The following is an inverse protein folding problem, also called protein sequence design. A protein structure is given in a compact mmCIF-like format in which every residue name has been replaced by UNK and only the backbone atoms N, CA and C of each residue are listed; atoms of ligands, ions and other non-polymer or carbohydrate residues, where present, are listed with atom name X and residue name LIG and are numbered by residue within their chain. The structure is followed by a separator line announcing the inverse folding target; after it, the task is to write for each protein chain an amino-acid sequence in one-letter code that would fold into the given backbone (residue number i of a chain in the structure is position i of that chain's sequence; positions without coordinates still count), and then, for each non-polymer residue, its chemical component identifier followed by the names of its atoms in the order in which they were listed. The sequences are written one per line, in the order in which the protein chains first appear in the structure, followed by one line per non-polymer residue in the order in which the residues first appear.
data_IF_545136675939
#
_entry.id   IF_545136675939
#
_cell.length_a   1.000
_cell.length_b   1.000
_cell.length_c   1.000
_cell.angle_alpha   90.00
_cell.angle_beta   90.00
_cell.angle_gamma   90.00
#
_symmetry.space_group_name_H-M   'P 1'
#
loop_
_entity.id
_entity.type
_entity.pdbx_description
1 polymer ?
#
# COMPACT_ATOMS: atom_id res chain seq x y z
N UNK A 1 -19.46 23.80 -10.73
CA UNK A 1 -18.17 23.96 -10.82
C UNK A 1 -17.18 22.65 -11.36
N UNK A 2 -16.47 21.80 -12.67
CA UNK A 2 -15.61 21.20 -12.90
C UNK A 2 -14.30 21.62 -12.64
N UNK A 3 -14.18 20.55 -11.32
CA UNK A 3 -12.96 20.58 -10.44
C UNK A 3 -11.49 20.29 -11.63
N UNK A 4 -11.27 20.94 -11.95
CA UNK A 4 -10.02 20.89 -12.97
C UNK A 4 -8.96 20.03 -11.95
N UNK A 5 -8.63 19.15 -13.46
CA UNK A 5 -7.51 17.40 -13.13
C UNK A 5 -6.16 18.28 -12.81
N UNK A 6 -5.61 17.58 -11.68
CA UNK A 6 -4.41 17.88 -11.32
C UNK A 6 -3.10 16.83 -12.23
N UNK A 7 -2.22 17.73 -12.60
CA UNK A 7 -1.05 17.10 -12.71
C UNK A 7 -0.45 16.21 -11.85
N UNK A 8 0.06 14.82 -11.35
CA UNK A 8 0.39 14.32 -10.23
C UNK A 8 2.35 14.03 -10.76
N UNK A 9 2.19 14.20 -11.99
CA UNK A 9 3.65 14.13 -12.95
C UNK A 9 4.57 14.74 -11.96
N UNK A 10 4.82 15.65 -11.81
CA UNK A 10 5.74 16.95 -11.44
C UNK A 10 5.87 16.88 -9.79
N UNK A 11 4.64 15.52 -9.16
CA UNK A 11 5.37 15.68 -7.46
C UNK A 11 6.49 15.34 -6.95
N UNK A 12 7.45 14.62 -7.85
CA UNK A 12 8.45 14.32 -7.56
C UNK A 12 9.49 15.62 -7.62
N UNK A 13 9.00 16.75 -8.67
CA UNK A 13 10.04 17.48 -8.74
C UNK A 13 10.01 18.95 -7.63
N UNK A 14 8.53 18.60 -6.80
CA UNK A 14 7.70 19.27 -5.78
C UNK A 14 9.06 19.59 -4.40
N UNK A 15 9.18 20.75 -3.64
CA UNK A 15 9.22 20.67 -2.46
C UNK A 15 8.88 19.62 -1.62
N UNK A 16 7.32 19.70 -1.80
CA UNK A 16 6.53 18.57 -1.19
C UNK A 16 7.20 17.67 -0.76
N UNK A 17 7.69 16.94 -1.71
CA UNK A 17 8.03 15.51 -1.68
C UNK A 17 9.31 14.98 -1.01
N UNK A 18 10.38 16.50 -1.41
CA UNK A 18 11.39 16.46 -1.10
C UNK A 18 11.16 16.71 0.38
N UNK A 19 10.10 17.24 1.42
CA UNK A 19 9.73 17.56 2.69
C UNK A 19 9.22 16.12 2.84
N UNK A 20 8.51 15.45 2.59
CA UNK A 20 8.47 14.09 2.45
C UNK A 20 9.69 12.98 2.97
N UNK A 21 10.52 13.42 1.83
CA UNK A 21 11.68 12.47 1.88
C UNK A 21 12.73 12.96 3.28
N UNK A 22 12.21 13.98 3.64
CA UNK A 22 13.28 14.94 4.53
C UNK A 22 12.94 13.79 6.43
N UNK A 23 11.36 14.22 6.22
CA UNK A 23 11.15 13.88 7.14
C UNK A 23 11.04 12.04 7.50
N UNK A 24 10.80 11.15 6.32
CA UNK A 24 10.87 10.14 6.41
C UNK A 24 12.48 9.67 6.85
N UNK A 25 13.43 10.43 6.49
CA UNK A 25 14.61 9.87 6.77
C UNK A 25 15.22 10.61 8.76
N UNK A 26 14.76 11.91 8.66
CA UNK A 26 14.62 11.95 10.31
C UNK A 26 13.60 11.29 11.11
N UNK A 27 12.92 10.62 10.42
CA UNK A 27 12.23 9.31 11.50
C UNK A 27 12.64 8.06 11.47
N UNK A 28 13.87 7.62 10.42
CA UNK A 28 14.29 6.39 10.52
C UNK A 28 15.88 6.71 11.31
N UNK A 29 16.45 7.73 11.20
CA UNK A 29 17.83 7.94 12.05
C UNK A 29 17.35 8.64 13.44
N UNK A 30 15.74 8.11 14.27
CA UNK A 30 15.67 9.08 15.13
C UNK A 30 15.30 7.54 16.23
N UNK A 31 16.17 6.70 17.13
CA UNK A 31 15.85 5.58 18.14
C UNK A 31 15.44 5.85 19.28
N UNK A 32 14.48 7.10 19.03
CA UNK A 32 13.87 7.11 20.20
C UNK A 32 12.16 6.90 20.21
N UNK A 33 12.05 7.10 18.81
CA UNK A 33 10.96 6.87 17.90
C UNK A 33 10.47 5.59 18.13
N UNK A 34 9.43 4.83 18.00
CA UNK A 34 8.36 4.13 18.64
C UNK A 34 7.28 3.79 17.09
N UNK A 35 7.04 2.40 17.10
CA UNK A 35 6.68 1.63 16.02
C UNK A 35 5.51 2.50 15.58
N UNK A 36 4.85 2.92 16.91
CA UNK A 36 3.39 3.99 16.39
C UNK A 36 3.57 5.23 15.40
N UNK A 37 4.59 5.54 15.63
CA UNK A 37 5.15 7.17 15.13
C UNK A 37 5.48 6.74 13.55
N UNK A 38 5.98 5.12 12.93
CA UNK A 38 6.18 5.20 11.67
C UNK A 38 4.79 4.53 11.17
N UNK A 39 3.94 4.20 12.04
CA UNK A 39 2.67 3.65 11.41
C UNK A 39 1.48 5.06 11.14
N UNK A 40 2.11 5.61 12.16
CA UNK A 40 1.19 6.86 11.89
C UNK A 40 1.87 7.82 10.53
N UNK A 41 3.24 7.72 10.29
CA UNK A 41 3.66 8.32 9.16
C UNK A 41 3.14 7.32 7.56
N UNK A 42 3.79 6.07 8.09
CA UNK A 42 3.20 5.35 6.71
C UNK A 42 1.33 5.69 6.15
N UNK A 43 0.81 5.48 7.05
CA UNK A 43 -0.54 6.39 6.81
C UNK A 43 -1.10 7.69 6.63
N UNK A 44 -0.08 8.35 7.20
CA UNK A 44 -0.46 9.31 6.45
C UNK A 44 0.03 9.93 5.20
N UNK A 45 0.93 9.38 4.27
CA UNK A 45 1.92 9.08 3.23
C UNK A 45 1.43 7.83 2.56
N UNK A 46 0.21 7.21 2.36
CA UNK A 46 -0.06 5.80 2.13
C UNK A 46 0.70 5.67 0.75
N UNK A 47 -0.01 6.52 -0.03
CA UNK A 47 -0.08 6.58 -1.62
C UNK A 47 1.85 6.86 -2.42
N UNK A 48 2.77 7.46 -1.48
CA UNK A 48 4.04 7.06 -1.79
C UNK A 48 4.53 5.77 -1.25
N UNK A 49 4.78 4.93 -0.35
CA UNK A 49 4.93 4.01 0.80
C UNK A 49 5.05 2.29 0.34
N UNK A 50 3.48 2.49 -0.29
CA UNK A 50 3.55 0.93 -0.62
C UNK A 50 3.74 0.58 -2.34
N UNK A 51 3.88 -0.64 -2.44
CA UNK A 51 4.40 -1.16 -3.34
C UNK A 51 2.94 -0.86 -4.81
N UNK A 52 3.13 -1.16 -6.18
CA UNK A 52 2.29 -0.94 -7.10
C UNK A 52 2.77 -1.85 -8.44
N UNK A 53 2.01 -3.04 -7.84
CA UNK A 53 2.49 -4.37 -8.84
C UNK A 53 3.01 -4.08 -10.38
N UNK A 54 2.50 -2.94 -10.75
CA UNK A 54 2.19 -2.67 -12.40
C UNK A 54 2.61 -0.99 -12.24
N UNK A 55 3.82 -0.64 -13.16
CA UNK A 55 3.31 0.31 -13.70
C UNK A 55 2.83 1.22 -14.21
N UNK A 56 1.97 0.32 -14.68
CA UNK A 56 0.86 0.81 -15.85
C UNK A 56 -0.59 1.22 -15.29
N UNK A 57 -0.94 -0.02 -14.48
CA UNK A 57 -2.08 -0.22 -14.01
C UNK A 57 -1.96 0.41 -12.44
N UNK A 58 -1.19 0.59 -11.54
CA UNK A 58 -0.76 1.60 -10.06
C UNK A 58 -2.48 0.79 -9.18
N UNK A 59 -3.05 0.15 -9.65
CA UNK A 59 -4.48 0.01 -8.90
C UNK A 59 -4.55 -0.43 -7.61
N UNK A 60 -4.01 0.39 -6.66
CA UNK A 60 -4.00 -0.23 -5.18
C UNK A 60 -4.62 0.52 -3.83
N UNK A 61 -5.02 -0.11 -2.72
CA UNK A 61 -5.83 0.46 -1.44
C UNK A 61 -4.75 0.11 -0.56
N UNK A 62 -4.53 1.16 0.09
CA UNK A 62 -3.78 0.84 1.30
C UNK A 62 -4.76 0.51 2.45
N UNK A 63 -4.91 0.05 3.45
CA UNK A 63 -5.44 -0.13 4.66
C UNK A 63 -4.85 -0.26 5.94
N UNK A 64 -5.63 -0.01 6.71
CA UNK A 64 -4.96 0.14 8.22
C UNK A 64 -5.25 -0.60 9.43
N UNK A 65 -4.70 -1.28 10.49
CA UNK A 65 -5.05 -1.72 11.35
C UNK A 65 -6.62 -3.10 11.04
N UNK A 66 -6.05 -3.88 10.13
CA UNK A 66 -7.87 -4.56 9.75
C UNK A 66 -7.58 -5.49 11.38
N UNK A 67 -9.00 -5.75 11.65
CA UNK A 67 -8.71 -6.78 12.38
C UNK A 67 -9.35 -7.92 11.85
N UNK A 68 -8.70 -9.03 12.07
CA UNK A 68 -8.74 -10.72 11.96
C UNK A 68 -9.32 -11.04 13.54
N UNK A 69 -10.56 -10.90 13.29
CA UNK A 69 -11.71 -11.98 14.63
C UNK A 69 -11.45 -10.63 15.87
N UNK A 70 -11.91 -10.95 17.08
CA UNK A 70 -11.39 -9.95 18.59
C UNK A 70 -9.38 -10.11 18.95
N UNK A 71 -8.97 -11.39 18.07
CA UNK A 71 -7.62 -11.86 18.65
C UNK A 71 -6.36 -10.94 18.38
N UNK A 72 -6.50 -10.52 16.84
CA UNK A 72 -5.33 -10.03 16.19
C UNK A 72 -5.57 -8.66 15.34
N UNK A 73 -4.25 -7.99 14.52
CA UNK A 73 -4.86 -7.12 14.32
C UNK A 73 -3.68 -6.76 12.73
N UNK A 74 -3.60 -6.52 12.07
CA UNK A 74 -2.28 -6.26 10.75
C UNK A 74 -2.01 -4.70 11.24
N UNK A 75 -0.61 -4.76 10.81
CA UNK A 75 -0.63 -2.83 10.69
C UNK A 75 -1.14 -2.34 9.10
N UNK A 76 -0.85 -3.02 8.27
CA UNK A 76 -1.12 -2.49 7.16
C UNK A 76 -1.76 -3.59 6.27
N UNK A 77 -2.42 -3.24 5.13
CA UNK A 77 -2.90 -4.46 3.92
C UNK A 77 -3.07 -3.35 2.63
N UNK A 78 -1.87 -4.13 1.83
CA UNK A 78 -1.69 -3.97 0.68
C UNK A 78 -2.52 -4.60 0.15
N UNK A 79 -3.67 -4.17 -0.54
CA UNK A 79 -4.74 -4.65 -1.43
C UNK A 79 -4.81 -4.13 -3.05
N UNK A 80 -4.27 -4.78 -3.91
CA UNK A 80 -4.03 -4.47 -5.33
C UNK A 80 -4.53 -5.53 -6.23
N UNK A 81 -4.73 -4.58 -7.56
CA UNK A 81 -5.82 -5.24 -8.54
C UNK A 81 -4.92 -6.28 -9.21
N UNK A 82 -5.27 -7.72 -9.15
CA UNK A 82 -4.47 -8.77 -10.00
C UNK A 82 -5.18 -8.87 -11.02
N UNK A 83 -6.46 -8.05 -11.75
CA UNK A 83 -7.31 -8.19 -12.79
C UNK A 83 -8.23 -9.39 -12.77
N UNK A 84 -8.23 -10.10 -13.30
CA UNK A 84 -9.22 -11.14 -13.98
C UNK A 84 -9.09 -12.18 -12.42
N UNK A 85 -8.41 -11.99 -11.77
CA UNK A 85 -8.23 -12.64 -10.06
C UNK A 85 -8.63 -11.62 -9.46
N UNK A 86 -8.70 -10.80 -9.12
CA UNK A 86 -9.42 -10.44 -8.48
C UNK A 86 -8.31 -9.72 -7.57
N UNK A 87 -8.79 -8.81 -6.52
CA UNK A 87 -7.64 -8.52 -5.41
C UNK A 87 -7.05 -9.62 -5.45
N UNK A 88 -5.43 -9.56 -4.69
CA UNK A 88 -4.02 -9.74 -4.05
C UNK A 88 -4.36 -8.81 -2.66
N UNK A 89 -4.10 -9.15 -1.69
CA UNK A 89 -3.79 -8.75 -0.44
C UNK A 89 -2.67 -9.28 0.85
N UNK A 90 -1.51 -7.88 0.66
CA UNK A 90 -0.39 -8.18 1.42
C UNK A 90 -0.78 -7.63 2.69
N UNK A 91 -0.68 -8.78 3.75
CA UNK A 91 -0.63 -8.29 5.05
C UNK A 91 0.36 -7.76 5.44
N UNK A 92 0.67 -6.57 6.27
CA UNK A 92 2.05 -6.52 6.42
C UNK A 92 1.74 -6.21 7.90
N UNK A 93 3.09 -6.64 8.74
CA UNK A 93 3.92 -6.43 9.97
C UNK A 93 4.81 -5.68 10.33
N UNK A 94 4.99 -4.45 11.13
CA UNK A 94 6.16 -3.82 11.38
C UNK A 94 6.45 -4.08 12.58
N UNK A 95 7.90 -4.02 12.70
CA UNK A 95 8.60 -3.79 13.69
C UNK A 95 9.83 -2.91 13.65
N UNK A 96 10.68 -2.64 15.21
CA UNK A 96 11.14 -1.25 14.77
C UNK A 96 12.14 -1.13 13.88
N UNK A 97 12.64 -0.20 12.79
CA UNK A 97 13.87 -0.03 11.83
C UNK A 97 15.03 -0.40 12.83
N UNK A 98 15.17 -0.33 14.19
CA UNK A 98 16.13 -0.40 15.03
C UNK A 98 16.56 -1.92 15.47
N UNK A 99 15.72 -2.46 15.03
CA UNK A 99 15.50 -4.04 15.44
C UNK A 99 16.45 -4.97 14.62
N UNK A 100 17.74 -6.04 14.71
CA UNK A 100 18.60 -6.65 14.14
C UNK A 100 17.98 -8.12 13.89
N UNK A 101 17.46 -8.63 12.83
CA UNK A 101 17.01 -9.46 12.39
C UNK A 101 17.70 -11.16 13.29
N UNK A 102 19.11 -11.02 13.56
CA UNK A 102 19.78 -11.79 13.92
C UNK A 102 21.22 -11.58 14.98
N UNK A 103 21.05 -12.54 16.08
CA UNK A 103 22.19 -11.77 17.25
C UNK A 103 23.38 -11.99 16.48
N UNK A 104 24.51 -11.79 17.07
CA UNK A 104 25.77 -12.13 16.94
C UNK A 104 26.35 -13.57 16.53
N UNK A 105 25.14 -14.41 17.33
CA UNK A 105 25.87 -16.09 17.21
C UNK A 105 25.04 -16.44 16.07
N UNK A 106 24.03 -15.91 14.92
CA UNK A 106 23.47 -16.38 14.21
C UNK A 106 22.02 -16.60 14.27
N UNK A 107 21.77 -16.46 15.48
CA UNK A 107 20.22 -16.90 16.29
C UNK A 107 19.30 -15.72 16.06
N UNK A 108 17.82 -16.21 15.76
CA UNK A 108 16.95 -15.13 15.61
C UNK A 108 16.65 -14.10 17.02
N UNK A 109 16.75 -12.74 16.92
CA UNK A 109 16.44 -12.61 17.39
C UNK A 109 15.47 -12.08 18.58
N UNK A 110 14.24 -11.70 19.25
CA UNK A 110 13.22 -11.57 20.18
C UNK A 110 12.35 -11.25 19.38
N UNK A 111 12.73 -9.86 18.79
CA UNK A 111 11.68 -9.24 18.21
C UNK A 111 11.13 -10.10 16.51
N UNK A 112 12.54 -10.33 15.97
CA UNK A 112 12.74 -11.01 14.86
C UNK A 112 11.52 -12.47 14.62
N UNK A 113 11.54 -13.12 15.91
CA UNK A 113 10.95 -14.26 16.13
C UNK A 113 9.26 -13.57 16.61
N UNK A 114 8.93 -12.86 17.41
CA UNK A 114 7.64 -12.42 17.56
C UNK A 114 7.14 -11.74 16.43
N UNK A 115 7.52 -11.25 15.67
CA UNK A 115 7.04 -10.66 14.19
C UNK A 115 6.62 -12.01 13.32
N UNK A 116 7.66 -12.63 13.10
CA UNK A 116 7.23 -13.74 12.38
C UNK A 116 6.26 -14.88 13.54
N UNK A 117 5.79 -14.75 14.64
CA UNK A 117 4.99 -15.74 15.40
C UNK A 117 3.38 -14.51 14.90
N UNK A 118 3.46 -13.59 14.96
CA UNK A 118 1.89 -12.78 14.99
C UNK A 118 1.54 -13.33 13.41
N UNK A 119 2.65 -13.07 12.35
CA UNK A 119 2.02 -13.44 11.16
C UNK A 119 1.86 -15.03 11.06
N UNK A 120 2.41 -16.09 11.06
CA UNK A 120 2.01 -17.24 11.87
C UNK A 120 0.78 -17.41 12.38
N UNK A 121 0.23 -16.74 13.34
CA UNK A 121 -1.00 -16.89 13.68
C UNK A 121 -2.26 -16.17 13.08
N UNK A 122 -1.56 -15.29 12.52
CA UNK A 122 -2.75 -14.43 11.12
C UNK A 122 -2.91 -15.71 10.21
N UNK A 123 -2.20 -15.98 9.86
CA UNK A 123 -2.23 -17.59 8.78
C UNK A 123 -2.93 -18.95 9.04
N UNK A 124 -2.79 -19.01 10.62
CA UNK A 124 -3.72 -20.15 11.70
C UNK A 124 -5.00 -19.57 11.34
N UNK A 125 -5.23 -18.34 12.20
CA UNK A 125 -6.36 -17.52 11.98
C UNK A 125 -7.00 -17.91 10.66
N UNK A 126 -6.65 -17.57 9.78
CA UNK A 126 -7.16 -17.23 8.39
C UNK A 126 -8.05 -18.83 8.24
N UNK A 127 -6.55 -19.57 7.80
CA UNK A 127 -7.56 -20.90 7.68
C UNK A 127 -8.62 -21.42 8.55
N UNK A 128 -8.48 -21.07 9.56
CA UNK A 128 -9.56 -21.34 10.69
C UNK A 128 -11.24 -21.04 10.45
N UNK A 129 -10.99 -19.85 9.24
CA UNK A 129 -12.20 -18.83 9.86
C UNK A 129 -12.58 -18.56 8.19
N UNK A 130 -12.50 -19.01 7.08
CA UNK A 130 -12.26 -19.23 6.05
C UNK A 130 -14.16 -18.27 5.49
N UNK A 131 -14.84 -18.80 5.91
CA UNK A 131 -15.98 -18.03 6.06
C UNK A 131 -16.16 -16.55 6.40
N UNK A 132 -15.74 -16.23 7.09
CA UNK A 132 -15.42 -14.29 7.94
C UNK A 132 -13.88 -14.08 6.74
N UNK A 133 -13.57 -14.96 6.44
CA UNK A 133 -12.90 -14.10 5.26
C UNK A 133 -12.74 -13.61 4.23
N UNK A 134 -13.54 -14.18 3.81
CA UNK A 134 -14.17 -13.51 2.38
C UNK A 134 -15.21 -12.10 2.71
N UNK A 135 -15.77 -12.19 3.82
CA UNK A 135 -16.22 -10.59 4.17
C UNK A 135 -14.98 -9.80 4.47
N UNK A 136 -14.08 -10.36 5.06
CA UNK A 136 -13.20 -9.11 5.03
C UNK A 136 -11.90 -8.71 3.83
N UNK A 137 -11.72 -9.91 3.21
CA UNK A 137 -11.18 -9.59 1.76
C UNK A 137 -11.63 -10.25 0.83
N UNK A 138 -12.46 -9.62 0.35
CA UNK A 138 -12.97 -10.32 -0.95
C UNK A 138 -12.42 -10.15 -1.92
N UNK A 139 -12.53 -11.70 -2.84
CA UNK A 139 -11.73 -11.77 -4.23
C UNK A 139 -12.30 -12.54 -4.89
N UNK A 140 -12.23 -12.28 -6.62
CA UNK A 140 -12.74 -13.63 -7.44
C UNK A 140 -12.31 -14.69 -7.45
N UNK A 141 -10.87 -14.67 -6.81
CA UNK A 141 -9.90 -15.57 -6.05
C UNK A 141 -10.73 -17.14 -5.28
N UNK A 142 -11.44 -15.95 -4.10
CA UNK A 142 -12.55 -16.91 -3.35
C UNK A 142 -13.48 -17.83 -4.26
N UNK A 143 -14.50 -17.14 -5.24
CA UNK A 143 -14.75 -18.09 -6.26
C UNK A 143 -14.09 -19.09 -7.07
N UNK A 144 -13.36 -19.17 -6.95
CA UNK A 144 -12.50 -19.84 -7.80
C UNK A 144 -11.67 -20.94 -7.13
N UNK A 145 -11.18 -20.64 -5.75
CA UNK A 145 -10.42 -21.72 -5.14
C UNK A 145 -10.94 -21.53 -3.76
N UNK A 146 -11.98 -21.49 -3.20
CA UNK A 146 -12.54 -20.93 -2.04
C UNK A 146 -11.36 -20.20 -0.95
N UNK A 147 -10.65 -19.57 -1.28
CA UNK A 147 -9.71 -19.02 -0.23
C UNK A 147 -9.61 -17.24 -1.12
N UNK A 148 -9.19 -15.88 -0.37
CA UNK A 148 -8.52 -15.10 -0.93
C UNK A 148 -7.27 -15.59 -1.30
N UNK A 149 -6.48 -14.97 -2.37
CA UNK A 149 -5.55 -14.46 -2.68
C UNK A 149 -4.70 -13.70 -1.74
N UNK A 150 -4.14 -14.52 -0.31
CA UNK A 150 -3.65 -13.28 0.62
C UNK A 150 -1.49 -13.86 0.45
N UNK A 151 -1.23 -12.81 0.71
CA UNK A 151 0.44 -12.88 1.11
C UNK A 151 0.81 -11.92 2.36
N UNK A 152 1.87 -12.18 2.84
CA UNK A 152 2.27 -11.57 4.05
C UNK A 152 3.76 -11.30 4.04
N UNK A 153 3.72 -10.20 5.17
CA UNK A 153 5.10 -9.73 4.84
C UNK A 153 5.60 -9.03 6.38
N UNK A 154 6.53 -9.14 6.84
CA UNK A 154 7.29 -8.67 7.98
C UNK A 154 8.31 -7.48 7.43
N UNK A 155 8.09 -6.52 7.62
CA UNK A 155 8.95 -5.13 7.28
C UNK A 155 9.95 -4.62 9.36
N UNK A 156 10.94 -5.14 9.25
CA UNK A 156 11.94 -5.15 9.87
C UNK A 156 13.51 -4.29 10.27
N UNK A 157 14.01 -3.59 10.91
CA UNK A 157 15.26 -4.12 10.85
C UNK A 157 15.50 -2.38 9.54
N UNK A 158 17.34 -2.48 9.49
CA UNK A 158 17.51 -1.55 8.21
C UNK A 158 18.63 -2.70 7.25
N UNK A 159 19.32 -1.62 6.72
CA UNK A 159 20.60 -2.43 5.61
C UNK A 159 21.79 -2.25 6.11
N UNK A 160 21.82 -1.16 6.48
CA UNK A 160 22.60 -0.64 7.53
C UNK A 160 22.89 -1.67 8.42
N UNK A 161 22.26 -2.35 9.55
CA UNK A 161 22.63 -3.27 10.29
C UNK A 161 23.30 -4.66 9.91
N UNK A 162 24.68 -4.28 8.94
CA UNK A 162 25.20 -5.70 8.16
C UNK A 162 24.52 -6.22 7.61
N UNK A 163 24.60 -5.81 5.99
CA UNK A 163 24.77 -6.93 5.00
C UNK A 163 25.40 -7.96 4.83
N UNK A 164 25.13 -9.01 5.89
CA UNK A 164 25.82 -10.26 5.90
C UNK A 164 24.97 -10.69 4.80
N UNK A 165 25.05 -11.72 3.59
CA UNK A 165 24.69 -13.03 2.95
C UNK A 165 23.89 -13.57 3.34
N UNK A 166 24.41 -13.56 4.63
CA UNK A 166 23.69 -14.78 5.28
C UNK A 166 22.20 -14.47 5.91
N UNK A 167 21.80 -13.38 5.76
CA UNK A 167 20.53 -12.28 6.08
C UNK A 167 19.54 -12.47 5.52
N UNK A 168 19.90 -12.39 3.95
CA UNK A 168 19.39 -12.52 2.96
C UNK A 168 18.96 -13.87 2.05
N UNK A 169 20.14 -14.85 2.31
CA UNK A 169 19.40 -16.17 2.39
C UNK A 169 18.32 -16.78 3.29
N UNK A 170 18.77 -16.51 4.84
CA UNK A 170 17.67 -16.56 6.15
C UNK A 170 16.38 -15.92 5.31
N UNK A 171 15.95 -14.95 4.86
CA UNK A 171 14.87 -14.36 4.62
C UNK A 171 14.37 -15.31 3.39
N UNK A 172 15.34 -15.81 2.38
CA UNK A 172 14.38 -16.38 1.54
C UNK A 172 13.85 -17.69 1.95
N UNK A 173 15.12 -18.21 2.82
CA UNK A 173 14.46 -19.58 3.16
C UNK A 173 13.30 -19.77 3.70
N UNK A 174 13.01 -18.67 4.62
CA UNK A 174 11.78 -17.89 5.35
C UNK A 174 10.38 -18.38 4.23
N UNK A 175 11.11 -17.33 2.99
CA UNK A 175 10.22 -17.23 2.17
C UNK A 175 9.61 -18.60 1.11
N UNK A 176 10.42 -19.12 1.20
CA UNK A 176 10.50 -20.51 0.40
C UNK A 176 9.69 -21.42 1.46
N UNK A 177 9.53 -21.56 2.48
CA UNK A 177 9.07 -22.70 3.26
C UNK A 177 7.87 -22.39 3.86
N UNK A 178 7.01 -20.62 4.22
CA UNK A 178 6.66 -20.24 4.76
C UNK A 178 5.55 -19.05 4.24
N UNK A 179 6.08 -18.74 3.03
CA UNK A 179 5.52 -18.03 2.10
C UNK A 179 5.48 -16.82 2.93
N UNK A 180 6.07 -16.52 4.01
CA UNK A 180 6.97 -14.64 4.32
C UNK A 180 7.42 -14.28 3.84
N UNK A 181 7.40 -12.61 3.05
CA UNK A 181 8.55 -11.96 2.69
C UNK A 181 8.83 -10.60 3.86
N UNK A 182 10.31 -11.05 3.57
CA UNK A 182 10.78 -10.55 5.14
C UNK A 182 12.05 -9.07 4.41
N UNK A 183 11.08 -8.02 4.46
CA UNK A 183 12.02 -6.59 3.93
C UNK A 183 12.63 -6.04 5.38
N UNK A 184 13.22 -5.27 4.56
CA UNK A 184 13.85 -3.79 5.97
C UNK A 184 12.87 -2.36 5.14
N UNK A 185 13.15 -1.35 6.70
CA UNK A 185 12.32 -0.18 6.04
C UNK A 185 12.94 0.59 4.79
N UNK A 186 14.43 -0.01 4.24
CA UNK A 186 15.08 0.87 2.99
C UNK A 186 14.42 0.31 1.86
N UNK A 187 13.05 -0.73 2.07
CA UNK A 187 12.70 -0.92 0.81
C UNK A 187 11.49 -0.37 0.95
N UNK A 188 10.84 0.52 1.95
CA UNK A 188 9.69 1.31 1.63
C UNK A 188 10.39 2.68 1.36
N UNK A 189 11.88 2.69 1.65
CA UNK A 189 12.42 3.99 1.10
C UNK A 189 12.98 4.13 -0.83
N UNK A 190 13.02 2.70 -1.28
CA UNK A 190 13.55 2.70 -2.56
C UNK A 190 11.87 2.71 -3.51
N UNK A 191 10.90 2.63 -2.56
CA UNK A 191 9.60 2.70 -3.05
C UNK A 191 9.19 3.90 -3.34
N UNK A 192 9.31 4.67 -2.15
CA UNK A 192 9.39 6.55 -2.04
C UNK A 192 9.92 7.01 -3.22
N UNK A 193 11.14 6.35 -3.45
CA UNK A 193 12.21 6.88 -4.69
C UNK A 193 12.04 6.89 -5.44
N UNK A 194 11.64 5.18 -6.32
CA UNK A 194 11.30 4.94 -7.48
C UNK A 194 9.80 5.29 -7.73
N UNK A 195 8.72 5.99 -6.77
CA UNK A 195 7.76 6.52 -6.72
C UNK A 195 7.05 7.50 -8.28
N UNK A 196 6.57 7.48 -9.17
CA UNK A 196 6.16 8.32 -10.27
C UNK A 196 4.86 8.36 -10.40
N UNK A 197 4.17 9.31 -9.40
CA UNK A 197 2.64 9.19 -9.28
C UNK A 197 2.51 9.75 -10.93
N UNK A 198 1.26 9.04 -11.65
CA UNK A 198 0.53 9.67 -13.01
C UNK A 198 -0.68 9.76 -12.75
N UNK A 199 -1.27 11.39 -13.77
CA UNK A 199 -2.53 11.62 -13.59
C UNK A 199 -3.42 10.74 -14.12
N UNK A 200 -2.72 9.49 -14.38
CA UNK A 200 -3.83 8.85 -14.91
C UNK A 200 -3.27 7.28 -14.31
N UNK A 201 -4.25 6.38 -13.81
CA UNK A 201 -3.82 4.57 -13.95
C UNK A 201 -4.74 4.31 -14.86
N UNK A 202 -4.04 3.08 -15.63
CA UNK A 202 -4.70 2.21 -16.54
C UNK A 202 -5.82 1.41 -15.89
N UNK A 203 -6.95 1.37 -15.75
CA UNK A 203 -8.20 0.44 -15.32
C UNK A 203 -8.76 0.05 -16.12
N UNK A 204 -8.87 -1.32 -16.25
CA UNK A 204 -9.60 -2.89 -17.04
C UNK A 204 -11.20 -1.73 -17.52
N UNK A 205 -11.44 -1.90 -19.06
CA UNK A 205 -12.58 -1.07 -19.37
C UNK A 205 -13.77 -1.78 -18.87
N UNK A 206 -14.09 -3.05 -18.69
CA UNK A 206 -15.20 -3.85 -18.69
C UNK A 206 -16.49 -2.85 -17.95
N UNK A 207 -17.31 -2.80 -19.09
CA UNK A 207 -19.05 -2.32 -18.85
C UNK A 207 -18.69 -0.80 -18.67
N UNK A 208 -18.22 0.07 -17.52
CA UNK A 208 -18.45 1.57 -18.05
C UNK A 208 -17.03 2.14 -16.64
N UNK A 209 -15.68 2.55 -17.37
CA UNK A 209 -14.87 2.36 -16.55
C UNK A 209 -14.93 4.08 -15.99
N UNK A 210 -14.51 4.56 -14.94
CA UNK A 210 -14.35 5.55 -14.75
C UNK A 210 -14.44 6.73 -15.70
N UNK A 211 -14.77 7.91 -15.14
CA UNK A 211 -14.37 9.29 -15.78
C UNK A 211 -13.13 9.37 -15.58
N UNK A 212 -12.69 10.55 -16.43
CA UNK A 212 -10.90 10.66 -16.31
C UNK A 212 -10.90 11.30 -15.08
N UNK A 213 -12.16 12.49 -14.63
CA UNK A 213 -11.87 13.06 -13.41
C UNK A 213 -11.82 11.83 -11.66
N UNK A 214 -12.76 10.89 -11.94
CA UNK A 214 -12.28 10.22 -11.45
C UNK A 214 -11.58 8.98 -11.26
N UNK A 215 -10.86 9.03 -12.28
CA UNK A 215 -9.57 8.22 -12.77
C UNK A 215 -8.40 8.88 -11.55
N UNK A 216 -8.17 10.33 -12.15
CA UNK A 216 -7.16 11.40 -11.61
C UNK A 216 -7.46 11.76 -10.25
N UNK A 217 -8.67 11.32 -9.88
CA UNK A 217 -8.84 11.67 -8.29
C UNK A 217 -8.14 10.29 -7.58
N UNK A 218 -8.62 9.49 -7.94
CA UNK A 218 -7.67 8.11 -7.62
C UNK A 218 -6.41 7.96 -8.17
N UNK A 219 -6.19 8.48 -8.58
CA UNK A 219 -4.36 8.36 -9.17
C UNK A 219 -3.57 9.54 -8.03
N UNK A 220 -4.65 10.25 -7.43
CA UNK A 220 -4.46 11.18 -6.28
C UNK A 220 -2.80 10.57 -5.36
N UNK A 221 -1.79 10.94 -5.57
CA UNK A 221 -0.79 9.87 -4.41
C UNK A 221 -0.81 10.69 -3.10
N UNK A 222 -1.52 11.72 -2.38
CA UNK A 222 -1.73 12.02 -1.47
C UNK A 222 -2.60 11.48 -0.24
N UNK A 223 -3.20 9.95 -1.04
CA UNK A 223 -3.54 9.72 -0.36
C UNK A 223 -3.36 9.13 0.92
N UNK A 224 -4.25 8.91 2.41
CA UNK A 224 -3.93 8.12 3.40
C UNK A 224 -4.45 6.73 3.47
N UNK A 225 -3.53 6.00 4.28
CA UNK A 225 -4.44 4.26 4.39
C UNK A 225 -5.44 4.34 4.87
N UNK A 226 -6.59 3.15 4.37
CA UNK A 226 -7.98 3.47 5.07
C UNK A 226 -8.12 2.38 6.42
N UNK A 227 -8.64 2.98 7.22
CA UNK A 227 -8.59 2.12 8.71
C UNK A 227 -10.00 1.27 8.62
N UNK A 228 -9.98 0.12 9.13
CA UNK A 228 -10.69 -0.97 9.41
C UNK A 228 -12.47 -0.50 9.27
N UNK A 229 -12.42 0.15 10.08
CA UNK A 229 -14.08 0.62 10.21
C UNK A 229 -14.82 1.38 8.64
N UNK A 230 -13.64 2.22 8.00
CA UNK A 230 -14.42 2.55 7.12
C UNK A 230 -14.01 1.51 5.68
N UNK A 231 -13.20 0.78 5.73
CA UNK A 231 -13.07 -0.75 4.64
C UNK A 231 -14.46 -1.53 5.00
N UNK A 232 -14.83 -1.84 5.73
CA UNK A 232 -16.16 -2.47 6.54
C UNK A 232 -17.22 -2.13 5.91
N UNK A 233 -17.22 -0.42 6.15
CA UNK A 233 -18.19 0.32 5.53
C UNK A 233 -18.54 -0.07 4.08
N UNK A 234 -17.29 0.99 3.29
CA UNK A 234 -16.67 0.64 2.10
C UNK A 234 -17.56 -0.68 1.44
N UNK A 235 -16.91 -2.05 2.22
CA UNK A 235 -17.41 -3.44 1.35
C UNK A 235 -19.06 -3.19 1.73
N UNK A 236 -19.84 -2.75 2.86
CA UNK A 236 -21.33 -3.16 2.72
C UNK A 236 -21.85 -2.52 1.43
N UNK A 237 -20.94 -0.89 0.83
CA UNK A 237 -21.81 -0.53 -0.24
C UNK A 237 -21.49 -1.25 -1.55
N UNK A 238 -20.41 -2.03 -1.22
CA UNK A 238 -19.72 -2.29 -2.80
C UNK A 238 -20.73 -3.14 -3.80
N UNK A 239 -20.70 -2.70 -5.14
CA UNK A 239 -21.45 -3.47 -5.99
C UNK A 239 -20.67 -4.67 -5.95
N UNK A 240 -21.24 -5.81 -6.10
CA UNK A 240 -20.59 -7.08 -5.68
C UNK A 240 -20.26 -7.87 -7.70
N UNK A 241 -18.99 -7.57 -7.89
CA UNK A 241 -17.97 -7.86 -8.70
C UNK A 241 -16.62 -7.92 -8.36
N UNK A 242 -15.80 -8.78 -7.78
CA UNK A 242 -14.90 -8.87 -7.71
C UNK A 242 -13.75 -9.35 -8.73
N UNK A 243 -13.64 -8.95 -10.26
CA UNK A 243 -12.73 -8.68 -11.18
C UNK A 243 -12.20 -7.81 -11.43
N UNK A 244 -13.31 -6.71 -11.09
CA UNK A 244 -12.43 -4.97 -11.40
C UNK A 244 -12.64 -4.32 -9.83
N UNK A 245 -12.59 -4.62 -8.94
CA UNK A 245 -13.21 -4.06 -7.49
C UNK A 245 -13.14 -2.86 -7.66
N UNK A 246 -11.87 -2.18 -8.21
CA UNK A 246 -11.66 -0.32 -8.02
C UNK A 246 -12.30 0.33 -9.14
N UNK A 247 -12.46 -0.29 -10.80
CA UNK A 247 -13.15 0.13 -11.64
C UNK A 247 -14.64 0.24 -11.48
N UNK A 248 -15.29 -0.42 -11.04
CA UNK A 248 -16.39 -0.80 -10.78
C UNK A 248 -17.28 -0.15 -9.10
N UNK A 249 -16.23 0.01 -8.33
CA UNK A 249 -16.54 0.65 -7.07
C UNK A 249 -15.77 1.83 -6.63
N UNK A 250 -15.62 2.81 -7.78
CA UNK A 250 -14.53 3.50 -7.71
C UNK A 250 -15.33 4.82 -6.88
N UNK A 251 -16.66 4.94 -7.57
CA UNK A 251 -17.27 6.08 -6.47
C UNK A 251 -17.37 5.88 -5.10
N UNK A 252 -17.41 4.61 -4.90
CA UNK A 252 -17.68 4.26 -3.37
C UNK A 252 -16.00 4.78 -2.68
N UNK A 253 -15.27 4.44 -3.55
CA UNK A 253 -13.93 4.63 -2.98
C UNK A 253 -13.55 6.23 -2.90
N UNK A 254 -13.66 6.74 -3.42
CA UNK A 254 -13.80 8.24 -3.54
C UNK A 254 -14.33 8.93 -2.61
N UNK A 255 -15.51 8.55 -2.81
CA UNK A 255 -16.43 9.10 -1.69
C UNK A 255 -16.01 9.07 0.12
N UNK A 256 -15.05 7.20 0.52
CA UNK A 256 -14.59 7.21 1.25
C UNK A 256 -12.92 7.26 1.41
N UNK A 257 -12.47 7.82 0.75
CA UNK A 257 -11.06 8.16 0.42
C UNK A 257 -10.77 9.23 1.47
N UNK A 258 -9.74 9.45 1.74
CA UNK A 258 -8.98 10.13 2.46
C UNK A 258 -7.81 10.50 2.47
N UNK A 259 -8.00 12.08 2.52
CA UNK A 259 -6.52 12.77 1.87
C UNK A 259 -5.77 13.79 2.73
N UNK A 260 -4.35 13.62 2.14
CA UNK A 260 -3.81 14.40 2.98
C UNK A 260 -3.38 16.06 2.83
N UNK A 261 -4.76 16.60 2.83
CA UNK A 261 -5.24 17.98 2.38
C UNK A 261 -4.39 19.08 2.49
N UNK A 262 -3.78 19.33 3.75
CA UNK A 262 -2.50 20.23 3.89
C UNK A 262 -1.63 20.17 2.89
N UNK A 263 -0.88 18.90 2.88
CA UNK A 263 0.09 18.74 1.74
C UNK A 263 -0.30 18.69 0.35
N UNK A 264 -1.41 18.53 -0.20
CA UNK A 264 -2.32 18.10 -0.97
C UNK A 264 -2.20 19.72 -1.60
N UNK A 265 -2.94 20.31 -0.83
CA UNK A 265 -2.82 22.22 -1.04
C UNK A 265 -1.84 22.70 -1.10
N UNK A 266 -0.75 22.69 -0.72
CA UNK A 266 0.60 23.40 -0.81
C UNK A 266 1.14 22.94 -2.60
N UNK A 267 1.14 21.22 -2.33
CA UNK A 267 1.42 21.04 -3.99
C UNK A 267 0.48 21.72 -5.08
N UNK A 268 -0.70 21.68 -4.91
CA UNK A 268 -1.61 22.37 -6.07
C UNK A 268 -1.34 23.87 -5.69
N UNK A 269 -0.98 24.81 -5.15
CA UNK A 269 -0.41 26.19 -4.92
C UNK A 269 0.80 25.70 -5.83
N UNK A 270 2.02 25.07 -5.54
CA UNK A 270 3.16 24.71 -6.27
C UNK A 270 2.81 24.74 -7.23
N UNK A 271 2.25 23.71 -8.04
CA UNK A 271 1.98 23.72 -9.22
C UNK A 271 1.31 24.68 -10.39
N UNK A 272 0.57 25.37 -9.83
CA UNK A 272 -0.51 26.67 -10.26
C UNK A 272 0.88 27.87 -10.32
N UNK A 273 1.64 28.14 -9.00
CA UNK A 273 2.84 29.35 -9.26
C UNK A 273 3.36 28.90 -10.37
N UNK A 274 3.90 27.79 -10.87
CA UNK A 274 5.10 27.30 -12.38
C UNK A 274 4.39 26.82 -13.28
N UNK A 275 2.98 27.26 -13.46
CA UNK A 275 2.26 26.71 -14.89
C UNK A 275 2.26 25.50 -14.97
N UNK A 276 2.56 24.06 -14.50
CA UNK A 276 2.37 22.99 -14.28
C UNK A 276 1.17 22.31 -14.20
N UNK A 277 0.12 23.78 -14.15
CA UNK A 277 -1.10 22.51 -14.02
C UNK A 277 -2.10 22.08 -14.74
N UNK A 278 -0.97 22.62 -16.16
CA UNK A 278 -1.86 21.65 -17.65
C UNK A 278 -1.72 20.12 -17.71
N UNK A 279 -2.47 19.46 -17.51
CA UNK A 279 -2.11 17.93 -18.27
C UNK A 279 -1.84 17.74 -19.50
N UNK A 280 -0.46 17.55 -19.48
CA UNK A 280 -0.12 17.09 -21.13
C UNK A 280 -1.09 16.21 -22.35
N UNK A 281 -0.41 16.17 -23.46
CA UNK A 281 -0.83 15.28 -23.85
C UNK A 281 -0.60 13.83 -23.86
N UNK A 282 0.77 13.82 -23.42
CA UNK A 282 1.35 12.44 -22.47
C UNK A 282 0.98 12.30 -21.60
N UNK A 283 0.23 12.95 -20.47
CA UNK A 283 -0.53 12.69 -19.85
C UNK A 283 -2.01 11.89 -19.71
N UNK A 284 -2.48 12.57 -20.94
CA UNK A 284 -3.67 11.72 -21.18
C UNK A 284 -3.65 10.30 -22.06
N UNK A 285 -4.02 9.42 -21.29
CA UNK A 285 -4.50 7.97 -21.80
C UNK A 285 -3.19 7.75 -22.21
N UNK A 286 -2.51 6.72 -22.14
CA UNK A 286 -1.97 5.80 -23.32
C UNK A 286 -2.54 5.28 -24.37
N UNK A 287 -2.36 6.15 -25.65
CA UNK A 287 -3.12 6.12 -26.95
C UNK A 287 -3.88 4.50 -27.01
N UNK A 288 -5.41 4.93 -26.91
CA UNK A 288 -6.14 3.60 -27.31
C UNK A 288 -5.74 2.74 -28.34
N UNK A 289 -4.73 1.93 -28.23
CA UNK A 289 -4.83 0.44 -29.19
C UNK A 289 -5.92 -0.63 -29.27
N UNK A 290 -6.58 -0.27 -29.74
CA UNK A 290 -7.87 -0.82 -30.50
C UNK A 290 -7.58 -2.47 -30.31
#
# INVERSE_FOLDING_TARGET
MSKSMQSWSHVNESPIFQNIKSKWQCLLNNRDMKEEDYQRFLSDHAGFFFPKKSHISGDHLVLEKIQLGTQYKTDFVNAECNRSYGFEYTLIELESPHDTLYTKNGRPTKKFAQGLEQIRDWKHWVQKNNSIIEGIFPSKSFSLTGKPSLKYMLIIGRRETRENNFDTRKRLEIFNNECIEVRTYDYLTDILEASSPKAHLWLSHDLIGPSEEENNAFSNPFFKAIPDAKWRKMLSEFKINYSHMISQNIETILEHRTLNEPLMNEYISWINENGLNLITEHEKKPLQQS
#
